data_IF_575538555707
#
_entry.id   IF_575538555707
#
_cell.length_a   1.000
_cell.length_b   1.000
_cell.length_c   1.000
_cell.angle_alpha   90.00
_cell.angle_beta   90.00
_cell.angle_gamma   90.00
#
_symmetry.space_group_name_H-M   'P 1'
#
loop_
_entity.id
_entity.type
_entity.pdbx_description
1 polymer ?
#
# COMPACT_ATOMS: atom_id res chain seq x y z
N UNK A 1 8.69 -11.46 20.14
CA UNK A 1 9.22 -9.84 19.59
C UNK A 1 10.40 -10.31 18.27
N UNK A 2 11.24 -10.81 18.41
CA UNK A 2 12.17 -11.02 17.08
C UNK A 2 11.66 -11.71 16.06
N UNK A 3 10.88 -12.68 15.87
CA UNK A 3 10.40 -13.66 15.18
C UNK A 3 9.87 -12.45 13.85
N UNK A 4 8.26 -11.86 14.29
CA UNK A 4 7.74 -10.91 13.40
C UNK A 4 8.69 -9.92 12.90
N UNK A 5 9.60 -9.06 12.97
CA UNK A 5 10.19 -8.38 12.92
C UNK A 5 11.41 -8.71 11.57
N UNK A 6 12.00 -9.79 11.65
CA UNK A 6 12.59 -10.89 10.67
C UNK A 6 12.13 -11.15 9.59
N UNK A 7 10.34 -11.48 9.86
CA UNK A 7 9.31 -12.00 9.00
C UNK A 7 9.30 -10.83 8.00
N UNK A 8 9.24 -9.25 8.80
CA UNK A 8 8.86 -7.77 7.97
C UNK A 8 10.28 -7.70 7.09
N UNK A 9 11.38 -7.33 7.97
CA UNK A 9 12.07 -7.62 6.83
C UNK A 9 12.46 -8.49 5.77
N UNK A 10 12.12 -9.16 5.74
CA UNK A 10 12.23 -10.38 4.48
C UNK A 10 11.10 -10.04 3.70
N UNK A 11 10.18 -10.26 3.89
CA UNK A 11 8.75 -9.51 3.33
C UNK A 11 9.53 -8.07 2.62
N UNK A 12 9.76 -7.01 2.89
CA UNK A 12 10.54 -5.77 2.73
C UNK A 12 11.37 -5.88 1.21
N UNK A 13 12.28 -6.46 1.54
CA UNK A 13 13.67 -7.58 0.59
C UNK A 13 12.87 -7.79 -0.77
N UNK A 14 11.99 -9.21 -0.52
CA UNK A 14 12.04 -9.74 -1.64
C UNK A 14 10.47 -8.72 -2.19
N UNK A 15 9.48 -7.99 -2.14
CA UNK A 15 8.92 -6.76 -2.36
C UNK A 15 9.87 -5.98 -2.99
N UNK A 16 10.87 -5.27 -2.34
CA UNK A 16 11.61 -4.21 -2.82
C UNK A 16 12.31 -5.08 -4.73
N UNK A 17 12.81 -6.04 -4.14
CA UNK A 17 13.14 -6.89 -5.49
C UNK A 17 12.44 -6.99 -6.46
N UNK A 18 11.11 -7.49 -5.91
CA UNK A 18 9.96 -7.27 -6.98
C UNK A 18 10.00 -6.47 -7.49
N UNK A 19 9.50 -5.52 -7.16
CA UNK A 19 9.22 -3.86 -7.39
C UNK A 19 10.20 -3.39 -8.35
N UNK A 20 11.58 -3.53 -8.30
CA UNK A 20 12.71 -2.90 -8.83
C UNK A 20 11.87 -3.85 -10.43
N UNK A 21 11.50 -5.17 -10.76
CA UNK A 21 11.65 -5.56 -12.20
C UNK A 21 10.19 -5.48 -12.29
N UNK A 22 8.85 -4.45 -12.13
CA UNK A 22 7.64 -4.30 -12.33
C UNK A 22 8.25 -3.62 -13.44
N UNK A 23 7.52 -4.12 -14.93
CA UNK A 23 7.64 -3.02 -15.78
C UNK A 23 6.82 -2.04 -15.97
N UNK A 24 7.03 -1.09 -16.34
CA UNK A 24 5.92 -0.36 -16.22
C UNK A 24 5.69 0.08 -17.99
N UNK A 25 4.40 0.81 -18.53
CA UNK A 25 4.51 1.02 -19.69
C UNK A 25 5.12 2.63 -20.15
N UNK A 26 6.23 2.57 -20.42
CA UNK A 26 6.95 3.45 -21.18
C UNK A 26 8.34 3.80 -19.68
N UNK A 27 8.33 4.29 -18.76
CA UNK A 27 9.62 4.49 -18.76
C UNK A 27 9.57 4.12 -16.94
N UNK A 28 10.47 3.63 -16.12
CA UNK A 28 10.71 3.30 -14.55
C UNK A 28 9.82 4.23 -14.15
N UNK A 29 8.99 4.27 -13.24
CA UNK A 29 8.34 5.24 -12.12
C UNK A 29 9.13 5.50 -10.74
N UNK A 30 8.57 6.38 -10.53
CA UNK A 30 9.21 7.11 -9.55
C UNK A 30 9.94 7.13 -8.59
N UNK A 31 8.58 6.39 -8.16
CA UNK A 31 8.89 5.37 -6.79
C UNK A 31 9.81 4.09 -6.82
N UNK A 32 9.67 3.90 -7.92
CA UNK A 32 11.37 2.64 -7.61
C UNK A 32 12.66 3.44 -7.48
N UNK A 33 12.60 4.25 -7.02
CA UNK A 33 13.52 5.24 -6.76
C UNK A 33 13.18 5.74 -5.62
N UNK A 34 12.29 5.60 -4.72
CA UNK A 34 12.28 5.70 -3.21
C UNK A 34 12.16 5.07 -2.59
N UNK A 35 13.33 4.20 -2.33
CA UNK A 35 13.55 3.35 -1.17
C UNK A 35 13.06 3.81 0.31
N UNK A 36 12.84 4.70 0.50
CA UNK A 36 12.99 5.39 2.00
C UNK A 36 11.10 5.35 2.16
N UNK A 37 10.37 6.17 1.13
CA UNK A 37 9.00 6.13 1.58
C UNK A 37 8.60 4.70 1.17
N UNK A 38 9.04 3.85 -0.07
CA UNK A 38 8.40 2.45 -0.16
C UNK A 38 8.78 1.43 1.49
N UNK A 39 10.11 1.58 1.72
CA UNK A 39 9.90 0.67 3.48
C UNK A 39 9.14 1.17 4.87
N UNK A 40 8.71 3.19 4.74
CA UNK A 40 7.84 3.31 5.48
C UNK A 40 6.42 2.64 5.25
N UNK A 41 5.72 2.88 3.91
CA UNK A 41 4.39 2.90 3.80
C UNK A 41 4.45 0.78 4.19
N UNK A 42 5.22 0.46 3.58
CA UNK A 42 5.28 -0.97 3.57
C UNK A 42 5.80 -1.82 4.82
N UNK A 43 6.27 -1.54 5.74
CA UNK A 43 6.99 -1.86 7.29
C UNK A 43 5.45 -1.59 7.72
N UNK A 44 4.90 -0.22 7.92
CA UNK A 44 3.70 0.17 8.57
C UNK A 44 2.67 -0.49 8.15
N UNK A 45 2.16 -0.84 7.16
CA UNK A 45 1.46 -2.37 6.46
C UNK A 45 1.25 -3.31 7.28
N UNK A 46 2.79 -4.37 7.36
CA UNK A 46 2.99 -5.17 7.79
C UNK A 46 3.39 -5.26 9.03
N UNK A 47 3.54 -4.46 9.86
CA UNK A 47 3.32 -4.44 11.38
C UNK A 47 1.99 -4.33 12.16
N UNK A 48 0.95 -4.18 10.72
CA UNK A 48 -0.82 -4.43 11.41
C UNK A 48 -1.02 -6.01 11.25
N UNK A 49 -0.37 -6.83 10.52
CA UNK A 49 -0.56 -8.03 10.54
C UNK A 49 -0.43 -8.73 11.45
N UNK A 50 -0.81 -10.14 11.18
CA UNK A 50 -0.41 -11.24 12.02
C UNK A 50 0.55 -12.02 11.54
N UNK A 51 0.68 -12.30 12.51
CA UNK A 51 2.31 -13.50 12.19
C UNK A 51 1.78 -14.75 11.27
N UNK A 52 0.78 -15.32 11.29
CA UNK A 52 0.36 -16.35 10.02
C UNK A 52 0.22 -15.36 9.27
N UNK A 53 -0.37 -14.52 8.72
CA UNK A 53 -0.76 -13.80 7.86
C UNK A 53 0.77 -13.27 6.82
N UNK A 54 1.80 -12.95 7.76
CA UNK A 54 2.71 -12.19 7.15
C UNK A 54 3.77 -13.95 6.81
N UNK A 55 3.70 -14.60 7.34
CA UNK A 55 4.57 -16.11 6.97
C UNK A 55 3.72 -16.55 5.70
N UNK A 56 2.18 -16.42 5.74
CA UNK A 56 1.54 -16.70 4.40
C UNK A 56 2.26 -15.80 3.59
N UNK A 57 2.32 -14.71 3.43
CA UNK A 57 2.30 -13.94 2.64
C UNK A 57 3.84 -13.93 2.05
N UNK A 58 5.07 -13.85 2.39
CA UNK A 58 6.19 -14.59 2.61
C UNK A 58 6.20 -15.53 1.45
N UNK A 59 5.33 -16.44 2.24
CA UNK A 59 5.52 -17.71 1.25
C UNK A 59 5.13 -17.38 -0.33
N UNK A 60 4.14 -16.55 -0.12
CA UNK A 60 3.39 -16.23 -2.06
C UNK A 60 4.53 -15.45 -1.98
N UNK A 61 5.01 -15.05 -2.02
CA UNK A 61 6.59 -14.14 -2.52
C UNK A 61 7.34 -14.95 -3.27
N UNK A 62 8.03 -15.72 -2.07
CA UNK A 62 8.74 -16.63 -2.77
C UNK A 62 8.29 -17.87 -3.84
N UNK A 63 7.20 -18.49 -3.54
CA UNK A 63 6.50 -19.29 -4.52
C UNK A 63 6.11 -18.62 -5.81
N UNK A 64 5.81 -17.47 -5.92
CA UNK A 64 5.86 -16.60 -7.03
C UNK A 64 7.15 -16.16 -8.09
N UNK A 65 7.87 -16.30 -6.59
CA UNK A 65 9.36 -15.80 -7.67
C UNK A 65 10.44 -17.15 -7.98
N UNK A 66 9.98 -17.96 -6.93
CA UNK A 66 10.38 -19.74 -7.95
C UNK A 66 9.37 -20.31 -9.51
N UNK A 67 8.52 -19.61 -9.23
CA UNK A 67 7.46 -19.88 -10.67
C UNK A 67 7.61 -18.86 -12.07
N UNK A 68 8.33 -18.17 -11.89
CA UNK A 68 9.17 -16.96 -12.54
C UNK A 68 8.17 -15.24 -12.64
N UNK A 69 6.90 -15.64 -11.58
CA UNK A 69 5.81 -14.42 -11.13
C UNK A 69 6.22 -13.35 -10.64
N UNK A 70 5.52 -12.39 -11.00
CA UNK A 70 5.80 -11.17 -9.94
C UNK A 70 4.44 -10.40 -9.19
N UNK A 71 4.42 -10.86 -8.41
CA UNK A 71 3.15 -10.42 -7.09
C UNK A 71 2.43 -8.84 -7.45
N UNK A 72 3.90 -7.99 -7.28
CA UNK A 72 3.76 -6.64 -7.61
C UNK A 72 3.30 -6.29 -9.17
N UNK A 73 3.91 -7.42 -9.98
CA UNK A 73 3.14 -6.55 -11.29
C UNK A 73 1.93 -7.34 -11.60
N UNK A 74 1.67 -8.51 -10.79
CA UNK A 74 0.08 -8.79 -10.72
C UNK A 74 -0.69 -7.76 -10.50
N UNK A 75 -0.44 -7.68 -9.15
CA UNK A 75 -1.23 -6.50 -8.33
C UNK A 75 -1.91 -5.10 -9.47
N UNK A 76 -0.65 -5.00 -10.41
CA UNK A 76 -0.69 -4.00 -10.78
C UNK A 76 -1.92 -3.72 -11.81
N UNK A 77 -1.60 -5.02 -12.78
CA UNK A 77 -1.78 -5.51 -13.58
C UNK A 77 -3.59 -5.84 -12.79
N UNK A 78 -3.85 -6.15 -11.73
CA UNK A 78 -5.06 -6.13 -11.41
C UNK A 78 -6.01 -5.21 -11.31
N UNK A 79 -5.33 -3.86 -11.33
CA UNK A 79 -5.90 -1.96 -10.89
C UNK A 79 -6.31 -1.67 -12.39
N UNK A 80 -6.03 -2.55 -13.41
CA UNK A 80 -6.21 -1.67 -14.62
C UNK A 80 -7.32 -2.51 -14.74
N UNK A 81 -8.28 -3.29 -14.81
CA UNK A 81 -9.27 -3.72 -14.54
C UNK A 81 -10.44 -2.13 -14.52
N UNK A 82 -10.26 -1.59 -13.60
CA UNK A 82 -11.14 -0.62 -13.33
C UNK A 82 -10.15 0.87 -14.13
N UNK A 83 -9.01 1.18 -13.72
CA UNK A 83 -7.71 2.24 -13.87
C UNK A 83 -8.24 2.12 -15.53
N UNK A 84 -7.97 0.74 -16.22
CA UNK A 84 -7.25 1.23 -17.91
C UNK A 84 -8.01 -0.07 -18.74
N UNK A 85 -9.08 -0.46 -18.24
CA UNK A 85 -9.61 -1.53 -18.86
C UNK A 85 -9.84 -1.73 -20.83
N UNK A 86 -9.52 -1.10 -21.46
CA UNK A 86 -8.67 -1.32 -22.95
C UNK A 86 -7.27 -1.91 -22.91
N UNK A 87 -6.66 -1.39 -21.87
CA UNK A 87 -4.86 -2.09 -21.88
C UNK A 87 -4.69 -3.15 -20.76
N UNK A 88 -6.15 -3.45 -20.27
CA UNK A 88 -6.28 -4.49 -19.29
C UNK A 88 -6.64 -5.72 -20.07
N UNK A 89 -7.07 -5.76 -21.00
CA UNK A 89 -7.96 -6.59 -22.19
C UNK A 89 -6.54 -7.24 -22.64
N UNK A 90 -5.35 -6.35 -22.57
CA UNK A 90 -4.63 -7.35 -23.52
C UNK A 90 -3.73 -7.65 -23.24
N UNK A 91 -3.35 -7.39 -21.33
CA UNK A 91 -2.67 -8.33 -20.48
C UNK A 91 -3.04 -9.27 -19.47
N UNK A 92 -4.71 -9.30 -19.60
CA UNK A 92 -5.67 -10.07 -18.71
C UNK A 92 -5.21 -11.51 -19.15
N UNK A 93 -4.69 -12.04 -19.80
CA UNK A 93 -4.46 -13.61 -20.51
C UNK A 93 -3.18 -13.87 -19.50
N UNK A 94 -2.25 -12.71 -19.36
CA UNK A 94 -0.94 -13.12 -18.89
C UNK A 94 -1.36 -13.31 -17.02
N UNK A 95 -2.20 -12.31 -16.89
CA UNK A 95 -2.79 -12.46 -15.33
C UNK A 95 -3.24 -14.18 -14.93
N UNK A 96 -2.94 -14.86 -13.66
CA UNK A 96 -3.44 -15.59 -12.96
C UNK A 96 -4.91 -15.73 -12.68
N UNK A 97 -5.23 -16.93 -13.01
CA UNK A 97 -6.96 -16.64 -12.83
C UNK A 97 -7.74 -16.90 -11.76
N UNK A 98 -8.21 -15.74 -10.77
CA UNK A 98 -8.47 -15.62 -9.52
C UNK A 98 -9.88 -16.85 -9.36
N UNK A 99 -9.78 -17.62 -8.10
CA UNK A 99 -10.45 -18.86 -8.17
C UNK A 99 -11.88 -17.74 -7.39
N UNK A 100 -13.29 -18.47 -7.54
CA UNK A 100 -14.30 -17.96 -6.83
C UNK A 100 -14.23 -17.57 -5.64
N UNK A 101 -13.91 -18.96 -4.75
CA UNK A 101 -13.38 -18.54 -3.38
C UNK A 101 -12.71 -17.38 -3.34
N UNK A 102 -11.67 -16.96 -3.89
CA UNK A 102 -11.02 -16.38 -3.54
C UNK A 102 -11.83 -14.66 -3.34
N UNK A 103 -12.52 -14.75 -4.68
CA UNK A 103 -13.32 -13.65 -4.87
C UNK A 103 -13.94 -13.13 -3.26
N UNK A 104 -14.95 -14.35 -3.22
CA UNK A 104 -15.58 -14.26 -1.71
C UNK A 104 -14.88 -13.79 -0.45
N UNK A 105 -13.65 -13.98 -0.72
CA UNK A 105 -12.66 -13.65 0.69
C UNK A 105 -12.32 -12.43 0.89
N UNK A 106 -11.81 -12.08 -0.64
CA UNK A 106 -11.56 -10.68 -0.98
C UNK A 106 -12.64 -9.48 -1.01
N UNK A 107 -13.50 -9.86 -1.19
CA UNK A 107 -14.85 -9.13 -1.04
C UNK A 107 -15.08 -8.64 0.62
N UNK A 108 -15.22 -9.76 1.52
CA UNK A 108 -15.31 -9.45 2.88
C UNK A 108 -14.32 -9.03 3.83
N UNK A 109 -13.25 -9.08 2.81
CA UNK A 109 -11.98 -8.50 3.31
C UNK A 109 -11.97 -6.49 3.16
N UNK A 110 -12.45 -6.39 1.94
CA UNK A 110 -12.53 -5.31 1.28
C UNK A 110 -13.66 -4.60 1.75
N UNK A 111 -14.81 -4.83 1.78
CA UNK A 111 -15.95 -4.61 2.71
C UNK A 111 -15.48 -4.05 4.78
N UNK A 112 -14.83 -4.42 5.01
CA UNK A 112 -14.51 -4.68 6.57
C UNK A 112 -12.87 -3.67 6.15
N UNK A 113 -12.14 -2.79 5.60
CA UNK A 113 -11.13 -2.23 5.31
C UNK A 113 -11.99 -0.92 5.03
N UNK A 114 -12.66 -1.17 3.95
CA UNK A 114 -13.63 0.35 3.76
C UNK A 114 -14.48 1.29 4.09
N UNK A 115 -14.96 0.24 5.29
CA UNK A 115 -16.03 0.60 6.56
C UNK A 115 -14.63 1.44 7.60
N UNK A 116 -13.42 0.87 7.96
CA UNK A 116 -12.87 1.50 8.78
C UNK A 116 -11.86 2.59 7.85
N UNK A 117 -11.66 2.77 6.97
CA UNK A 117 -11.18 4.17 5.85
C UNK A 117 -12.01 5.39 6.14
N UNK A 118 -13.95 5.18 5.59
CA UNK A 118 -14.73 6.11 6.25
C UNK A 118 -15.05 6.50 7.46
N UNK A 119 -14.75 5.29 8.42
CA UNK A 119 -14.35 6.09 9.77
C UNK A 119 -13.25 7.01 9.80
N UNK A 120 -12.26 6.51 9.24
CA UNK A 120 -10.86 6.90 9.49
C UNK A 120 -11.15 8.43 8.83
N UNK A 121 -11.71 8.82 7.38
CA UNK A 121 -11.02 9.69 7.04
C UNK A 121 -12.67 10.83 7.75
N UNK A 122 -13.63 10.25 8.21
CA UNK A 122 -14.41 11.01 8.95
C UNK A 122 -13.81 11.45 10.42
N UNK A 123 -12.69 11.31 11.02
CA UNK A 123 -12.07 11.50 12.04
C UNK A 123 -11.18 12.07 11.85
N UNK A 124 -10.22 11.93 10.87
CA UNK A 124 -8.78 12.75 10.48
C UNK A 124 -8.91 13.08 9.04
N UNK A 125 -9.91 14.27 8.78
CA UNK A 125 -10.38 14.21 7.25
C UNK A 125 -8.92 15.15 6.94
N UNK A 126 -8.32 15.72 7.25
CA UNK A 126 -7.13 16.42 6.03
C UNK A 126 -5.87 15.53 5.49
N UNK A 127 -5.33 14.92 6.67
CA UNK A 127 -4.23 13.63 6.21
C UNK A 127 -4.35 12.63 5.14
N UNK A 128 -6.24 12.36 5.60
CA UNK A 128 -6.93 11.10 4.49
C UNK A 128 -7.11 11.75 3.76
N UNK A 129 -7.37 13.22 3.56
CA UNK A 129 -7.20 14.02 2.06
C UNK A 129 -5.94 14.11 1.26
N UNK A 130 -4.82 13.47 1.72
CA UNK A 130 -3.49 13.63 0.94
C UNK A 130 -3.66 12.32 0.38
N UNK A 131 -4.27 11.50 0.29
CA UNK A 131 -4.04 10.06 0.23
C UNK A 131 -5.06 9.80 -1.28
N UNK A 132 -4.96 8.69 -1.53
CA UNK A 132 -5.90 8.24 -2.45
C UNK A 132 -7.60 8.81 -2.05
N UNK A 133 -8.35 8.61 -3.25
CA UNK A 133 -9.84 8.79 -3.22
C UNK A 133 -10.73 7.32 -2.93
N UNK A 134 -11.47 7.53 -2.11
CA UNK A 134 -12.07 5.90 -1.67
C UNK A 134 -12.42 5.07 -2.35
N UNK A 135 -13.33 5.12 -3.15
CA UNK A 135 -14.16 4.56 -3.61
C UNK A 135 -13.64 4.44 -4.98
N UNK A 136 -13.77 3.36 -5.80
CA UNK A 136 -13.99 2.92 -7.12
C UNK A 136 -14.12 3.36 -8.22
N UNK A 137 -15.63 4.29 -8.09
CA UNK A 137 -16.08 5.07 -8.70
C UNK A 137 -15.64 6.37 -9.30
N UNK A 138 -14.47 6.53 -8.45
CA UNK A 138 -13.77 7.80 -8.49
C UNK A 138 -12.25 6.98 -9.26
N UNK A 139 -12.33 6.18 -9.47
CA UNK A 139 -11.00 5.59 -10.49
C UNK A 139 -10.87 6.79 -11.80
N UNK A 140 -10.18 7.20 -12.57
CA UNK A 140 -9.65 7.68 -13.88
C UNK A 140 -8.45 6.92 -13.92
N UNK A 141 -8.15 7.65 -15.39
CA UNK A 141 -6.82 7.33 -15.74
C UNK A 141 -5.94 7.70 -14.96
N UNK A 142 -4.47 7.35 -14.10
CA UNK A 142 -4.12 7.50 -13.57
C UNK A 142 -4.03 8.18 -12.04
N UNK A 143 -5.07 7.72 -11.77
CA UNK A 143 -5.72 7.82 -10.17
C UNK A 143 -6.62 6.34 -9.25
N UNK A 144 -6.24 6.08 -9.19
CA UNK A 144 -6.38 4.91 -8.81
C UNK A 144 -6.84 4.82 -7.20
N UNK A 145 -8.31 4.63 -6.66
CA UNK A 145 -8.85 4.90 -5.18
C UNK A 145 -7.95 3.31 -4.39
N UNK A 146 -8.16 3.89 -3.34
CA UNK A 146 -7.99 3.08 -2.26
C UNK A 146 -8.81 1.77 -2.66
N UNK A 147 -9.79 1.45 -2.78
CA UNK A 147 -10.41 0.46 -2.92
C UNK A 147 -9.91 -0.46 -4.13
N UNK A 148 -10.17 -0.19 -5.22
CA UNK A 148 -9.03 -1.11 -6.26
C UNK A 148 -7.61 -1.00 -6.13
N UNK A 149 -7.07 -0.31 -5.47
CA UNK A 149 -5.68 -0.81 -4.68
C UNK A 149 -5.88 -2.33 -4.24
N UNK A 150 -6.13 -1.69 -2.93
CA UNK A 150 -6.34 -2.88 -2.06
C UNK A 150 -7.20 -3.88 -2.60
N UNK A 151 -8.36 -4.01 -3.32
CA UNK A 151 -8.64 -5.33 -4.49
C UNK A 151 -7.38 -5.84 -5.39
N UNK A 152 -6.49 -4.87 -5.68
CA UNK A 152 -5.43 -5.49 -6.91
C UNK A 152 -4.34 -5.73 -5.84
N UNK A 153 -3.95 -5.59 -4.64
CA UNK A 153 -3.28 -6.46 -3.79
C UNK A 153 -3.28 -7.44 -3.10
N UNK A 154 -5.00 -7.77 -3.15
CA UNK A 154 -5.45 -9.13 -2.43
C UNK A 154 -5.98 -10.11 -3.42
N UNK A 155 -5.86 -9.55 -4.78
CA UNK A 155 -5.99 -10.68 -6.01
C UNK A 155 -4.93 -11.42 -6.33
N UNK A 156 -3.61 -11.00 -6.15
CA UNK A 156 -2.16 -11.90 -5.75
C UNK A 156 -1.85 -12.35 -4.93
N UNK A 157 -2.53 -12.14 -3.52
CA UNK A 157 -2.22 -13.05 -2.56
C UNK A 157 -2.85 -14.75 -2.96
N UNK A 158 -2.32 -15.48 -1.87
CA UNK A 158 -3.03 -16.87 -2.32
C UNK A 158 -4.19 -16.91 -1.60
N UNK A 159 -5.21 -18.12 -1.93
CA UNK A 159 -6.01 -18.63 -0.66
C UNK A 159 -6.07 -18.66 0.45
N UNK A 160 -4.37 -19.45 1.00
CA UNK A 160 -4.10 -19.55 2.27
C UNK A 160 -3.94 -17.95 2.75
N UNK A 161 -3.62 -17.23 2.12
CA UNK A 161 -2.98 -15.92 2.97
C UNK A 161 -4.00 -14.68 2.66
N UNK A 162 -5.19 -15.26 2.11
CA UNK A 162 -6.23 -14.62 1.83
C UNK A 162 -7.20 -14.82 3.29
N UNK A 163 -7.19 -16.38 3.59
CA UNK A 163 -7.68 -17.13 4.51
C UNK A 163 -7.49 -16.50 6.08
N UNK A 164 -5.49 -16.41 6.38
CA UNK A 164 -5.23 -15.55 6.91
C UNK A 164 -5.45 -14.52 7.64
N UNK A 165 -5.36 -13.63 6.24
CA UNK A 165 -5.99 -12.65 6.52
C UNK A 165 -7.37 -11.86 6.89
N UNK A 166 -8.19 -12.41 6.41
CA UNK A 166 -9.57 -12.24 6.52
C UNK A 166 -9.55 -12.80 8.03
N UNK A 167 -9.39 -14.02 8.98
CA UNK A 167 -9.33 -13.99 9.99
C UNK A 167 -8.82 -12.98 11.21
N UNK A 168 -7.90 -12.54 10.53
CA UNK A 168 -7.00 -11.63 11.07
C UNK A 168 -7.64 -10.54 11.26
N UNK A 169 -8.36 -9.73 10.06
CA UNK A 169 -9.30 -8.48 10.17
C UNK A 169 -10.93 -8.76 10.76
N UNK A 170 -10.86 -10.07 10.84
CA UNK A 170 -11.87 -10.54 11.29
C UNK A 170 -11.73 -10.30 12.77
N UNK A 171 -10.55 -10.23 13.44
CA UNK A 171 -10.36 -10.64 14.96
C UNK A 171 -10.63 -9.08 15.64
N UNK A 172 -10.11 -8.81 14.11
CA UNK A 172 -9.89 -6.61 14.85
C UNK A 172 -10.62 -6.01 14.93
N UNK A 173 -11.67 -6.57 14.03
CA UNK A 173 -13.41 -5.84 13.84
C UNK A 173 -13.87 -6.29 15.60
N UNK A 174 -13.98 -8.05 15.60
CA UNK A 174 -14.33 -8.05 17.07
C UNK A 174 -14.23 -7.22 18.16
N UNK A 175 -12.60 -7.31 18.22
CA UNK A 175 -12.05 -6.07 19.13
C UNK A 175 -12.19 -4.89 19.27
N UNK A 176 -13.12 -4.07 18.10
CA UNK A 176 -13.23 -2.97 17.87
C UNK A 176 -12.23 -2.10 17.33
N UNK A 177 -11.18 -2.56 17.05
CA UNK A 177 -9.89 -1.77 16.46
C UNK A 177 -9.78 -1.78 15.38
N UNK A 178 -9.75 -0.48 14.53
CA UNK A 178 -9.88 0.12 13.50
C UNK A 178 -8.43 -0.60 12.64
N UNK A 179 -7.71 -1.72 11.58
CA UNK A 179 -6.68 -2.14 11.34
C UNK A 179 -5.77 -0.92 10.66
N UNK A 180 -6.81 -0.41 9.67
CA UNK A 180 -6.36 1.08 8.76
C UNK A 180 -5.64 2.03 9.70
N UNK A 181 -6.15 2.21 10.72
CA UNK A 181 -5.63 3.47 12.02
C UNK A 181 -4.24 2.93 12.38
N UNK A 182 -4.04 1.49 12.76
CA UNK A 182 -3.34 1.11 13.24
C UNK A 182 -1.75 1.56 12.40
N UNK A 183 -2.24 1.51 10.79
CA UNK A 183 -1.65 1.25 9.49
C UNK A 183 -0.91 2.56 9.87
N UNK A 184 -1.80 3.38 9.39
CA UNK A 184 -2.02 5.06 9.72
C UNK A 184 -1.02 5.46 10.69
N UNK A 185 -0.89 5.40 12.04
CA UNK A 185 -0.55 5.54 13.17
C UNK A 185 0.94 5.00 13.10
N UNK A 186 1.59 3.88 12.89
CA UNK A 186 2.55 3.53 12.39
C UNK A 186 3.52 4.40 10.93
N UNK A 187 2.70 5.01 10.42
CA UNK A 187 3.10 5.33 9.18
C UNK A 187 3.52 7.08 9.72
N UNK A 188 2.26 7.88 10.56
CA UNK A 188 2.54 9.34 10.79
C UNK A 188 3.62 9.29 11.96
N UNK A 189 3.78 8.05 12.74
CA UNK A 189 5.15 8.27 13.28
C UNK A 189 6.83 7.77 12.99
N UNK A 190 6.38 7.39 11.94
CA UNK A 190 7.83 7.05 10.89
C UNK A 190 7.80 8.54 10.32
N UNK A 191 6.87 9.36 9.95
CA UNK A 191 7.28 10.75 9.31
C UNK A 191 7.39 11.75 10.44
N UNK A 192 7.69 11.08 12.11
CA UNK A 192 8.39 12.09 12.54
C UNK A 192 6.99 12.82 13.69
N UNK A 193 5.46 12.56 14.00
CA UNK A 193 4.46 12.62 14.24
C UNK A 193 4.48 12.13 15.48
N UNK A 194 3.99 12.53 16.36
CA UNK A 194 3.43 11.84 18.06
C UNK A 194 2.30 11.41 17.64
N UNK A 195 1.54 11.74 16.97
CA UNK A 195 0.27 11.03 16.52
C UNK A 195 -0.74 11.17 15.35
N UNK A 196 -1.63 10.39 15.07
CA UNK A 196 -2.32 10.79 14.14
C UNK A 196 -3.19 11.78 13.76
N UNK A 197 -3.63 12.71 15.28
CA UNK A 197 -4.48 13.76 15.13
C UNK A 197 -3.61 15.10 15.03
N UNK A 198 -2.25 14.66 15.33
CA UNK A 198 -1.18 15.85 15.34
C UNK A 198 -0.67 16.20 14.06
N UNK A 199 -0.36 15.01 13.31
CA UNK A 199 -0.47 15.01 11.55
C UNK A 199 -1.50 15.54 10.76
N UNK A 200 -2.95 15.24 11.47
CA UNK A 200 -3.98 16.15 10.38
C UNK A 200 -4.23 17.45 11.02
N UNK A 201 -3.47 18.04 12.30
CA UNK A 201 -4.08 19.26 12.65
C UNK A 201 -2.79 19.90 12.04
N UNK A 202 -1.65 19.53 11.87
CA UNK A 202 -0.13 20.23 11.24
C UNK A 202 -0.83 20.65 9.53
N UNK A 203 -1.84 19.25 8.72
CA UNK A 203 -1.90 19.53 7.77
C UNK A 203 -3.29 20.83 7.54
N UNK A 204 -3.95 20.37 8.37
CA UNK A 204 -5.18 21.73 8.69
C UNK A 204 -4.65 23.20 8.53
N UNK A 205 -3.64 23.48 9.84
CA UNK A 205 -3.04 24.24 9.91
C UNK A 205 -2.40 24.92 8.37
N UNK A 206 -1.69 24.13 7.60
CA UNK A 206 -0.87 24.86 6.99
C UNK A 206 -2.01 24.58 5.61
N UNK A 207 -3.02 24.42 5.21
CA UNK A 207 -3.98 24.45 4.44
C UNK A 207 -4.66 26.02 4.56
N UNK A 208 -4.66 26.14 6.17
CA UNK A 208 -5.42 27.47 6.14
C UNK A 208 -4.12 28.61 5.95
N UNK A 209 -3.13 27.95 6.09
CA UNK A 209 -1.64 29.15 5.79
C UNK A 209 -1.37 29.21 4.28
N UNK A 210 -1.66 28.15 3.30
CA UNK A 210 -1.03 28.46 2.10
C UNK A 210 -2.30 29.37 1.53
N UNK A 211 -2.95 30.34 1.78
CA UNK A 211 -3.30 31.64 1.12
C UNK A 211 -2.06 32.54 1.49
N UNK A 212 -0.38 31.86 2.12
CA UNK A 212 0.50 32.49 2.23
C UNK A 212 1.67 31.96 2.46
N UNK A 213 2.06 31.41 0.90
CA UNK A 213 3.93 31.08 0.63
C UNK A 213 4.28 30.14 2.01
N UNK A 214 5.16 28.95 1.25
CA UNK A 214 6.04 28.35 0.88
C UNK A 214 6.79 27.45 2.53
N UNK A 215 7.47 26.20 1.72
CA UNK A 215 8.59 25.20 2.27
C UNK A 215 8.40 24.54 2.95
N UNK A 216 9.10 23.06 3.00
CA UNK A 216 8.71 22.13 3.60
C UNK A 216 10.42 21.42 4.09
N UNK A 217 10.60 21.51 5.25
CA UNK A 217 11.79 20.57 5.72
C UNK A 217 11.73 19.72 6.33
N UNK A 218 12.39 18.23 5.80
CA UNK A 218 12.81 17.24 5.78
C UNK A 218 13.75 17.11 7.50
N UNK A 219 13.58 15.79 8.17
CA UNK A 219 14.25 15.11 8.81
C UNK A 219 14.26 13.47 8.49
N UNK A 220 14.73 12.27 8.77
CA UNK A 220 14.83 11.07 9.11
C UNK A 220 16.07 10.96 9.06
N UNK A 221 16.47 9.63 10.24
CA UNK A 221 17.19 8.72 10.24
C UNK A 221 16.70 7.35 10.86
N UNK A 222 16.10 6.70 9.59
CA UNK A 222 15.76 4.91 9.99
C UNK A 222 15.80 4.23 8.72
N UNK A 223 16.77 3.63 8.40
CA UNK A 223 17.52 3.30 6.79
C UNK A 223 18.46 2.86 6.42
N UNK A 224 19.51 3.96 7.63
CA UNK A 224 21.18 4.25 7.27
C UNK A 224 22.17 2.61 7.41
N UNK A 225 21.48 1.41 6.82
CA UNK A 225 21.98 0.13 6.47
C UNK A 225 22.12 -0.54 4.99
N UNK A 226 20.91 0.27 4.20
CA UNK A 226 20.75 -0.59 2.77
C UNK A 226 21.00 1.29 2.28
N UNK A 227 21.89 1.08 1.02
CA UNK A 227 22.08 1.89 0.38
C UNK A 227 22.45 3.22 0.24
N UNK A 228 23.88 3.88 0.80
CA UNK A 228 23.96 5.30 0.05
C UNK A 228 23.90 5.41 -1.27
N UNK A 229 22.95 6.97 -1.37
CA UNK A 229 23.65 7.18 -2.77
C UNK A 229 22.39 8.52 -3.03
N UNK A 230 23.13 9.68 -3.79
CA UNK A 230 22.63 10.95 -3.55
C UNK A 230 20.93 10.83 -4.77
N UNK A 231 20.43 11.70 -4.87
CA UNK A 231 19.36 12.43 -5.79
C UNK A 231 19.74 13.60 -6.68
N UNK A 232 19.19 13.43 -7.75
CA UNK A 232 19.21 14.81 -8.73
C UNK A 232 17.70 14.37 -9.36
N UNK A 233 16.45 14.91 -9.76
CA UNK A 233 15.67 15.52 -10.54
C UNK A 233 14.76 15.01 -11.82
N UNK A 234 13.52 15.60 -11.64
CA UNK A 234 12.69 15.18 -12.03
C UNK A 234 12.20 14.50 -13.97
N UNK A 235 11.33 13.81 -14.34
CA UNK A 235 9.92 14.29 -14.88
C UNK A 235 8.85 12.89 -14.86
N UNK A 236 7.34 13.54 -14.44
CA UNK A 236 6.55 12.55 -15.39
C UNK A 236 6.16 11.21 -15.27
N UNK A 237 4.79 11.46 -14.45
CA UNK A 237 4.46 10.10 -14.00
C UNK A 237 2.99 9.47 -14.63
N UNK A 238 2.87 7.94 -15.28
CA UNK A 238 1.97 7.30 -15.18
C UNK A 238 2.69 5.79 -14.98
N UNK A 239 2.83 5.83 -13.51
CA UNK A 239 1.75 4.95 -12.69
C UNK A 239 2.10 6.00 -11.29
N UNK A 240 0.63 5.91 -10.50
CA UNK A 240 0.72 7.01 -9.65
C UNK A 240 1.42 6.19 -8.29
N UNK A 241 2.21 5.26 -8.17
CA UNK A 241 2.60 5.00 -6.64
C UNK A 241 2.93 6.52 -6.07
N UNK A 242 1.68 6.89 -5.97
CA UNK A 242 1.33 7.60 -4.38
C UNK A 242 1.36 7.49 -3.34
N UNK A 243 2.60 7.30 -2.98
CA UNK A 243 2.66 7.00 -1.64
C UNK A 243 2.93 8.64 -0.67
N UNK A 244 1.71 8.92 -0.62
CA UNK A 244 1.39 9.98 -0.17
C UNK A 244 0.32 9.82 0.69
N UNK A 245 0.76 8.47 1.84
CA UNK A 245 -0.31 8.39 3.02
C UNK A 245 -1.31 7.62 2.60
N UNK A 246 -1.13 6.13 2.41
CA UNK A 246 -1.85 4.84 1.47
C UNK A 246 -3.05 5.02 0.24
#
# INVERSE_FOLDING_TARGET
MGNQKALIEDILRLEWKSFQNVKNIGARAACQNDFSTFCIMRSSQAQSWSEETLESYRRDLIEAENAGRNLLSEKYGHMMESTSPAEYAKIAHLLPVIASDAITLIEQIVTIIMQWEVELQKKHPYILAQGRPLFSKEDALGVTSLETYLRGELKSFSIRTLKHYLAHVRKLRQENTNGSEIVMRATVKQYGFHSLQEANDKIKASRSLQGSSMTANHPLRVCRQAAGWRRTEPPNAWINCSARFM
#
